data_IF_462519479143
#
_entry.id   IF_462519479143
#
_cell.length_a   1.000
_cell.length_b   1.000
_cell.length_c   1.000
_cell.angle_alpha   90.00
_cell.angle_beta   90.00
_cell.angle_gamma   90.00
#
_symmetry.space_group_name_H-M   'P 1'
#
loop_
_entity.id
_entity.type
_entity.pdbx_description
1 polymer ?
#
# COMPACT_ATOMS: atom_id res chain seq x y z
N UNK A 1 -10.60 17.42 0.78
CA UNK A 1 -9.11 16.26 0.20
C UNK A 1 -9.94 16.41 -1.61
N UNK A 2 -9.05 16.16 -2.14
CA UNK A 2 -9.05 16.19 -3.89
C UNK A 2 -9.18 15.02 -4.13
N UNK A 3 -10.18 15.12 -5.37
CA UNK A 3 -10.38 14.17 -6.24
C UNK A 3 -9.66 12.54 -6.42
N UNK A 4 -8.60 13.43 -6.52
CA UNK A 4 -7.49 11.80 -7.23
C UNK A 4 -6.91 11.36 -5.60
N UNK A 5 -7.02 11.83 -4.77
CA UNK A 5 -6.46 11.20 -3.06
C UNK A 5 -8.31 10.84 -2.69
N UNK A 6 -9.24 10.85 -3.12
CA UNK A 6 -10.31 10.07 -2.63
C UNK A 6 -10.26 9.09 -3.42
N UNK A 7 -10.15 8.87 -4.87
CA UNK A 7 -10.51 7.83 -5.33
C UNK A 7 -8.71 7.00 -4.73
N UNK A 8 -7.47 7.30 -4.62
CA UNK A 8 -6.64 6.95 -3.63
C UNK A 8 -6.71 5.91 -2.60
N UNK A 9 -7.74 6.81 -1.95
CA UNK A 9 -8.25 6.23 -0.21
C UNK A 9 -8.96 5.51 -0.43
N UNK A 10 -10.13 5.18 -1.34
CA UNK A 10 -10.63 3.75 -1.65
C UNK A 10 -10.72 2.86 -2.48
N UNK A 11 -9.50 3.02 -3.39
CA UNK A 11 -8.24 2.16 -4.00
C UNK A 11 -7.46 1.24 -2.28
N UNK A 12 -6.67 2.23 -1.70
CA UNK A 12 -6.19 1.57 -0.71
C UNK A 12 -7.25 0.94 0.42
N UNK A 13 -8.40 1.27 0.76
CA UNK A 13 -9.61 0.58 1.51
C UNK A 13 -9.87 -1.02 0.66
N UNK A 14 -10.03 -0.99 -0.70
CA UNK A 14 -10.19 -2.26 -1.30
C UNK A 14 -8.75 -3.14 -0.89
N UNK A 15 -8.14 -2.54 -1.02
CA UNK A 15 -6.57 -3.28 -1.23
C UNK A 15 -6.47 -3.94 0.01
N UNK A 16 -6.80 -3.00 1.06
CA UNK A 16 -6.75 -3.80 2.84
C UNK A 16 -7.39 -4.52 3.04
N UNK A 17 -9.15 -4.95 2.27
CA UNK A 17 -9.76 -5.75 2.24
C UNK A 17 -9.43 -6.83 1.73
N UNK A 18 -8.72 -6.77 0.37
CA UNK A 18 -7.99 -7.94 -0.21
C UNK A 18 -7.22 -8.50 0.84
N UNK A 19 -5.95 -7.81 1.49
CA UNK A 19 -5.09 -7.89 1.92
C UNK A 19 -5.58 -8.81 3.52
N UNK A 20 -6.59 -8.15 4.09
CA UNK A 20 -7.16 -8.35 4.88
C UNK A 20 -8.03 -10.00 5.34
N UNK A 21 -8.42 -10.63 3.46
CA UNK A 21 -9.20 -11.67 3.17
C UNK A 21 -7.54 -12.52 3.34
N UNK A 22 -6.89 -12.52 2.23
CA UNK A 22 -5.67 -13.06 2.26
C UNK A 22 -4.76 -13.65 3.86
N UNK A 23 -4.94 -12.40 4.59
CA UNK A 23 -4.02 -12.99 5.54
C UNK A 23 -4.89 -13.31 6.58
N UNK A 24 -6.22 -13.79 7.29
CA UNK A 24 -6.91 -14.44 7.50
C UNK A 24 -7.01 -16.29 6.93
N UNK A 25 -7.03 -16.21 5.90
CA UNK A 25 -6.53 -17.59 4.63
C UNK A 25 -5.41 -18.09 5.55
N UNK A 26 -4.33 -17.58 5.12
CA UNK A 26 -2.87 -18.03 6.30
C UNK A 26 -2.82 -18.13 6.72
N UNK A 27 -3.27 -17.12 8.26
CA UNK A 27 -3.44 -17.55 9.52
C UNK A 27 -4.53 -18.67 9.87
N UNK A 28 -5.29 -19.11 9.26
CA UNK A 28 -6.07 -20.55 9.16
C UNK A 28 -5.20 -21.66 8.94
N UNK A 29 -4.47 -21.55 7.59
CA UNK A 29 -3.74 -22.39 7.54
C UNK A 29 -2.28 -22.54 7.93
N UNK A 30 -1.62 -21.23 9.12
CA UNK A 30 -0.33 -21.49 9.71
C UNK A 30 -1.10 -21.55 11.52
N UNK A 31 -2.11 -22.24 11.82
CA UNK A 31 -3.10 -22.10 13.09
C UNK A 31 -2.25 -23.70 13.65
N UNK A 32 -2.30 -24.36 12.82
CA UNK A 32 -1.68 -25.30 13.87
C UNK A 32 -0.17 -25.59 13.67
N UNK A 33 0.80 -24.76 13.63
CA UNK A 33 1.92 -24.08 13.79
C UNK A 33 1.97 -23.35 14.84
N UNK A 34 0.90 -22.29 14.88
CA UNK A 34 1.14 -21.17 16.12
C UNK A 34 0.33 -22.03 16.99
N UNK A 35 -0.52 -22.54 16.95
CA UNK A 35 -1.18 -23.13 18.20
C UNK A 35 -0.93 -22.98 20.04
N UNK A 36 0.15 -23.66 19.99
CA UNK A 36 0.87 -23.48 21.22
C UNK A 36 1.71 -22.64 21.60
N UNK A 37 1.81 -21.48 21.19
CA UNK A 37 2.19 -20.29 21.37
C UNK A 37 1.55 -18.98 21.49
N UNK A 38 1.22 -18.54 22.38
CA UNK A 38 0.25 -16.89 22.14
C UNK A 38 1.14 -15.72 21.76
N UNK A 39 2.41 -16.21 21.99
CA UNK A 39 3.40 -14.81 21.38
C UNK A 39 3.60 -14.71 19.90
N UNK A 40 3.57 -16.05 19.31
CA UNK A 40 3.75 -16.07 17.80
C UNK A 40 2.54 -16.10 17.43
N UNK A 41 1.05 -16.51 18.13
CA UNK A 41 -0.47 -15.57 17.52
C UNK A 41 -0.38 -14.53 17.06
N UNK A 42 0.19 -13.25 18.71
CA UNK A 42 -0.10 -12.44 18.90
C UNK A 42 0.93 -11.36 17.69
N UNK A 43 1.80 -11.64 17.07
CA UNK A 43 3.11 -11.70 16.53
C UNK A 43 2.14 -11.76 14.84
N UNK A 44 1.80 -12.86 14.63
CA UNK A 44 1.07 -13.50 13.40
C UNK A 44 -0.27 -12.23 13.22
N UNK A 45 -0.87 -12.43 14.44
CA UNK A 45 -2.24 -11.35 14.35
C UNK A 45 -2.09 -9.86 14.09
N UNK A 46 -0.65 -9.33 14.17
CA UNK A 46 -0.62 -7.80 14.16
C UNK A 46 0.92 -7.27 12.91
N UNK A 47 1.20 -8.30 12.73
CA UNK A 47 2.63 -8.20 11.71
C UNK A 47 1.90 -8.64 10.17
N UNK A 48 1.29 -10.73 10.18
CA UNK A 48 0.93 -10.38 9.12
C UNK A 48 0.20 -10.00 8.36
N UNK A 49 -1.04 -9.41 8.00
CA UNK A 49 -1.47 -8.17 7.68
C UNK A 49 -1.03 -7.40 7.24
N UNK A 50 0.33 -6.28 7.82
CA UNK A 50 0.91 -5.87 7.37
C UNK A 50 2.18 -6.06 6.30
N UNK A 51 2.86 -7.36 6.45
CA UNK A 51 3.66 -7.85 5.74
C UNK A 51 2.86 -8.27 4.19
N UNK A 52 1.79 -9.00 4.32
CA UNK A 52 0.72 -9.66 3.22
C UNK A 52 0.25 -8.63 2.02
N UNK A 53 0.09 -7.26 2.75
CA UNK A 53 -0.71 -5.74 2.12
C UNK A 53 0.36 -5.47 1.67
N UNK A 54 1.66 -5.42 1.96
CA UNK A 54 3.42 -4.93 1.41
C UNK A 54 3.33 -6.08 0.10
N UNK A 55 3.33 -7.15 0.49
CA UNK A 55 3.73 -8.20 -0.60
C UNK A 55 3.11 -7.84 -1.88
N UNK A 56 1.97 -7.99 -1.93
CA UNK A 56 0.75 -8.04 -2.46
C UNK A 56 0.90 -7.22 -3.41
N UNK A 57 0.74 -5.54 -2.68
CA UNK A 57 0.91 -4.16 -3.71
C UNK A 57 2.31 -4.27 -4.47
N UNK A 58 3.46 -4.81 -3.59
CA UNK A 58 4.55 -4.66 -4.44
C UNK A 58 4.76 -5.70 -5.59
N UNK A 59 4.09 -6.92 -5.64
CA UNK A 59 3.80 -8.01 -6.67
C UNK A 59 2.80 -7.23 -7.39
N UNK A 60 1.92 -7.01 -7.37
CA UNK A 60 0.58 -5.93 -8.45
C UNK A 60 1.25 -4.74 -9.29
N UNK A 61 2.07 -3.70 -8.39
CA UNK A 61 2.42 -2.60 -8.88
C UNK A 61 3.69 -3.19 -9.77
N UNK A 62 4.57 -4.06 -9.68
CA UNK A 62 5.54 -4.52 -10.20
C UNK A 62 5.15 -5.24 -12.26
N UNK A 63 3.88 -5.91 -12.00
CA UNK A 63 3.38 -6.46 -13.10
C UNK A 63 2.83 -5.14 -14.31
N UNK A 64 1.85 -4.37 -13.39
CA UNK A 64 1.46 -3.28 -14.47
C UNK A 64 0.88 -2.22 -13.80
N UNK A 65 1.68 -1.78 -12.36
CA UNK A 65 1.25 -0.91 -12.32
C UNK A 65 -0.09 -0.32 -11.34
N UNK A 66 -0.52 -1.78 -11.06
CA UNK A 66 -2.03 -1.53 -10.77
C UNK A 66 -2.23 -2.83 -9.74
N UNK A 67 -2.67 -2.24 -8.61
CA UNK A 67 -3.30 -3.29 -7.50
C UNK A 67 -4.80 -3.75 -7.86
N UNK A 68 -5.10 -4.10 -6.86
CA UNK A 68 -6.69 -4.62 -7.69
C UNK A 68 -7.80 -2.99 -7.16
N UNK A 69 -7.44 -2.50 -6.19
CA UNK A 69 -8.02 -0.93 -5.52
C UNK A 69 -8.04 -0.14 -6.47
N UNK A 70 -6.30 -0.21 -7.10
CA UNK A 70 -5.88 0.98 -8.07
C UNK A 70 -7.04 0.33 -9.83
N UNK A 71 -6.83 -0.73 -9.74
CA UNK A 71 -7.35 -1.17 -11.28
C UNK A 71 -9.26 -0.72 -10.83
N UNK A 72 -10.01 -1.09 -9.75
CA UNK A 72 -11.31 -0.43 -9.33
C UNK A 72 -11.54 0.35 -9.31
N UNK A 73 -10.43 1.77 -9.43
CA UNK A 73 -10.74 3.74 -9.40
C UNK A 73 -10.21 3.90 -10.13
N UNK A 74 -9.70 3.15 -11.56
CA UNK A 74 -9.13 3.62 -12.56
C UNK A 74 -7.82 4.59 -12.50
N UNK A 75 -7.04 4.20 -11.73
CA UNK A 75 -5.35 4.63 -11.15
C UNK A 75 -4.35 3.14 -11.37
N UNK A 76 -3.26 4.15 -11.66
CA UNK A 76 -1.70 3.67 -12.34
C UNK A 76 -0.85 4.29 -11.24
N UNK A 77 0.31 3.50 -10.81
CA UNK A 77 1.21 3.56 -10.42
C UNK A 77 2.59 3.73 -11.37
N UNK A 78 3.26 5.32 -11.35
CA UNK A 78 4.38 5.02 -12.76
C UNK A 78 5.10 6.02 -12.40
N UNK A 79 6.96 5.98 -12.80
CA UNK A 79 7.67 6.48 -12.67
C UNK A 79 7.76 7.82 -12.95
N UNK A 80 8.23 8.79 -12.65
CA UNK A 80 8.39 10.07 -13.69
C UNK A 80 8.09 9.89 -15.17
N UNK A 81 8.75 8.90 -15.40
CA UNK A 81 8.93 8.52 -16.94
C UNK A 81 8.28 7.76 -17.33
N UNK A 82 7.14 7.43 -16.56
CA UNK A 82 6.37 6.31 -17.40
C UNK A 82 6.24 4.74 -17.23
N UNK A 83 7.73 4.53 -16.31
CA UNK A 83 7.78 3.17 -16.19
C UNK A 83 6.93 2.64 -15.13
N UNK A 84 6.85 1.22 -15.38
CA UNK A 84 6.16 0.49 -14.23
C UNK A 84 7.36 0.53 -13.15
N UNK A 85 6.83 0.31 -11.80
CA UNK A 85 7.60 0.36 -10.51
C UNK A 85 8.83 -0.86 -10.37
N UNK A 86 9.62 -0.94 -10.22
CA UNK A 86 10.15 -2.30 -9.33
C UNK A 86 9.34 -2.85 -8.04
N UNK A 87 9.99 -4.59 -8.08
CA UNK A 87 8.60 -4.66 -6.44
C UNK A 87 9.65 -3.86 -5.79
N UNK A 88 10.93 -3.86 -5.74
CA UNK A 88 11.92 -3.21 -4.66
C UNK A 88 11.58 -1.71 -4.38
N UNK A 89 11.17 -0.75 -5.25
CA UNK A 89 10.73 0.44 -5.38
C UNK A 89 9.16 0.30 -4.45
N UNK A 90 8.25 -0.59 -5.13
CA UNK A 90 7.26 -0.45 -4.55
C UNK A 90 6.98 -0.80 -3.03
N UNK A 91 7.63 -1.84 -2.75
CA UNK A 91 7.98 -2.25 -1.43
C UNK A 91 8.55 -1.37 -0.43
N UNK A 92 9.42 -0.33 -0.82
CA UNK A 92 10.53 0.93 0.34
C UNK A 92 8.52 1.87 0.03
N UNK A 93 8.30 2.02 -0.90
CA UNK A 93 7.46 3.23 -1.01
C UNK A 93 6.16 2.53 0.14
N UNK A 94 5.39 1.50 0.21
CA UNK A 94 5.02 0.98 1.16
C UNK A 94 5.30 1.02 2.19
N UNK A 95 6.33 0.54 2.66
CA UNK A 95 6.69 0.65 4.06
C UNK A 95 7.08 2.09 4.34
N UNK A 96 7.12 3.05 4.04
CA UNK A 96 7.58 4.51 4.18
C UNK A 96 5.73 4.79 4.44
N UNK A 97 4.98 4.83 3.32
CA UNK A 97 3.44 5.24 3.35
C UNK A 97 3.01 4.70 4.84
N UNK A 98 3.48 3.55 5.10
CA UNK A 98 2.95 3.01 6.71
C UNK A 98 3.52 3.24 8.32
N UNK A 99 4.75 3.87 7.24
CA UNK A 99 5.65 4.20 9.20
C UNK A 99 6.08 5.85 8.89
N UNK A 100 6.20 6.28 7.87
CA UNK A 100 6.90 7.23 8.04
C UNK A 100 6.08 8.74 7.79
N UNK A 101 5.26 8.38 6.31
CA UNK A 101 4.44 9.13 6.06
C UNK A 101 3.39 10.12 6.73
N UNK A 102 3.22 9.28 8.26
CA UNK A 102 2.11 9.97 9.24
C UNK A 102 2.91 11.38 9.67
N UNK A 103 4.36 11.50 9.50
CA UNK A 103 5.05 12.66 10.02
C UNK A 103 5.26 13.73 8.97
N UNK A 104 5.35 13.60 8.00
CA UNK A 104 5.04 14.40 6.69
C UNK A 104 3.43 14.99 6.87
N UNK A 105 2.73 14.18 7.08
CA UNK A 105 1.18 14.75 7.41
C UNK A 105 1.02 15.65 8.38
N UNK A 106 1.75 15.25 9.68
CA UNK A 106 1.86 16.05 10.99
C UNK A 106 2.87 17.54 10.46
N UNK A 107 3.60 17.53 9.98
CA UNK A 107 4.36 18.85 9.47
C UNK A 107 3.53 19.70 8.59
N UNK A 108 2.95 18.55 7.43
CA UNK A 108 2.16 20.15 6.94
C UNK A 108 1.17 18.70 5.96
N UNK A 109 0.01 19.43 6.30
CA UNK A 109 -1.45 19.18 6.43
C UNK A 109 -1.61 19.38 4.81
N UNK A 110 -1.50 20.82 4.77
CA UNK A 110 -1.70 21.37 3.67
C UNK A 110 -1.04 20.50 2.17
N UNK A 111 0.29 20.99 2.71
CA UNK A 111 1.31 20.25 1.45
C UNK A 111 1.23 18.61 0.94
N UNK A 112 0.58 17.57 1.78
CA UNK A 112 0.43 16.62 1.65
C UNK A 112 -0.02 15.95 0.84
N UNK A 113 -1.07 16.35 0.07
CA UNK A 113 -1.70 16.00 -0.78
C UNK A 113 -0.68 16.62 -2.25
N UNK A 114 0.00 17.53 -2.41
CA UNK A 114 0.53 17.99 -3.31
C UNK A 114 -0.51 19.15 -4.37
N UNK A 115 0.02 19.05 -5.43
CA UNK A 115 -1.12 19.55 -6.57
C UNK A 115 -2.32 19.56 -6.32
N UNK A 116 -2.41 18.62 -6.66
CA UNK A 116 -3.46 17.34 -7.73
C UNK A 116 -3.94 15.91 -6.43
N UNK A 117 -3.29 15.67 -5.65
CA UNK A 117 -2.94 14.51 -5.18
C UNK A 117 -2.33 13.61 -5.88
N UNK A 118 -2.06 13.54 -7.05
CA UNK A 118 -0.90 12.23 -7.95
C UNK A 118 0.80 12.15 -6.88
N UNK A 119 0.86 13.18 -5.67
CA UNK A 119 2.34 13.09 -5.42
C UNK A 119 2.35 13.04 -4.17
N UNK A 120 1.76 11.77 -3.08
CA UNK A 120 2.03 11.93 -1.96
C UNK A 120 3.49 12.23 -1.22
N UNK A 121 4.18 12.12 0.33
CA UNK A 121 5.55 11.86 0.34
C UNK A 121 5.74 10.64 0.02
N UNK A 122 5.29 9.29 0.46
CA UNK A 122 5.53 8.16 0.05
C UNK A 122 6.18 8.25 -1.64
N UNK A 123 5.29 9.30 -2.52
CA UNK A 123 5.47 8.91 -3.66
C UNK A 123 6.77 10.02 -4.02
N UNK A 124 6.62 11.10 -3.79
CA UNK A 124 7.71 12.09 -3.91
C UNK A 124 9.05 11.14 -3.36
N UNK A 125 9.40 10.60 -2.41
CA UNK A 125 10.36 10.21 -1.73
C UNK A 125 11.32 9.08 -3.08
N UNK A 126 9.98 8.57 -3.89
CA UNK A 126 10.79 7.27 -4.25
C UNK A 126 10.75 7.70 -5.98
N UNK A 127 10.22 9.06 -6.29
CA UNK A 127 9.96 9.28 -7.92
C UNK A 127 8.43 8.40 -8.55
N UNK A 128 7.68 8.39 -7.55
CA UNK A 128 6.31 8.33 -8.47
C UNK A 128 5.08 8.80 -8.60
N UNK A 129 4.02 8.65 -9.75
CA UNK A 129 3.35 9.58 -9.54
C UNK A 129 1.92 8.64 -9.78
N UNK A 130 1.06 8.85 -9.08
CA UNK A 130 -0.43 8.18 -9.50
C UNK A 130 -1.15 8.95 -10.54
N UNK A 131 -1.54 7.86 -11.59
CA UNK A 131 -2.13 8.46 -12.73
C UNK A 131 -3.38 8.28 -12.77
N UNK A 132 -4.59 8.78 -13.30
CA UNK A 132 -5.33 8.32 -13.88
C UNK A 132 -5.80 7.63 -15.05
N UNK A 133 -6.24 6.35 -15.01
CA UNK A 133 -6.28 5.73 -16.36
C UNK A 133 -7.83 5.63 -17.28
#
# INVERSE_FOLDING_TARGET
MKELSKKRTKAVLIDTAVATAVSLTLEAALKGITKKNRSAEAVYATVLPTVVMWGLEALQFKNNGQTLGYKAMGLKLETEDGRVPSCEQALKRAVYRDTLSTFDYLKDRKGFEGTDGSEFPHDRKFGFVVREV
#
